data_IF_780466470196
#
_entry.id   IF_780466470196
#
_cell.length_a   1.000
_cell.length_b   1.000
_cell.length_c   1.000
_cell.angle_alpha   90.00
_cell.angle_beta   90.00
_cell.angle_gamma   90.00
#
_symmetry.space_group_name_H-M   'P 1'
#
loop_
_entity.id
_entity.type
_entity.pdbx_description
1 polymer ?
#
# COMPACT_ATOMS: atom_id res chain seq x y z
N UNK A 1 6.56 -16.32 -11.06
CA UNK A 1 5.60 -16.29 -9.93
C UNK A 1 6.50 -14.67 -9.26
N UNK A 2 5.26 -14.08 -9.23
CA UNK A 2 5.24 -12.70 -9.00
C UNK A 2 5.71 -12.52 -7.70
N UNK A 3 6.74 -12.52 -6.76
CA UNK A 3 6.22 -12.48 -5.19
C UNK A 3 5.25 -11.60 -4.75
N UNK A 4 5.00 -11.97 -3.83
CA UNK A 4 3.32 -10.99 -3.05
C UNK A 4 4.06 -9.82 -2.33
N UNK A 5 5.28 -9.87 -2.33
CA UNK A 5 5.94 -8.66 -1.61
C UNK A 5 7.26 -7.79 -2.19
N UNK A 6 7.04 -6.78 -2.09
CA UNK A 6 8.26 -5.67 -2.62
C UNK A 6 9.05 -5.45 -1.58
N UNK A 7 10.66 -5.57 -1.67
CA UNK A 7 11.75 -5.07 -0.99
C UNK A 7 12.07 -4.14 -1.07
N UNK A 8 12.45 -2.86 -0.17
CA UNK A 8 12.30 -1.71 0.09
C UNK A 8 13.72 -1.44 1.19
N UNK A 9 14.34 -0.24 1.08
CA UNK A 9 15.52 -0.28 2.32
C UNK A 9 14.68 0.10 3.39
N UNK A 10 13.12 -0.06 3.70
CA UNK A 10 12.33 0.28 5.00
C UNK A 10 11.99 -0.90 5.14
N UNK A 11 11.85 -2.22 4.35
CA UNK A 11 11.42 -3.93 4.60
C UNK A 11 10.50 -4.08 3.61
N UNK A 12 10.10 -4.88 4.00
CA UNK A 12 9.13 -5.37 2.74
C UNK A 12 7.07 -4.79 2.76
N UNK A 13 7.00 -4.87 1.54
CA UNK A 13 5.68 -3.95 1.05
C UNK A 13 4.79 -4.89 0.75
N UNK A 14 3.72 -5.18 0.88
CA UNK A 14 3.01 -6.01 0.12
C UNK A 14 1.96 -5.43 -1.00
N UNK A 15 2.42 -6.15 -2.41
CA UNK A 15 2.04 -5.67 -3.54
C UNK A 15 0.93 -5.83 -3.59
N UNK A 16 -0.15 -5.65 -2.54
CA UNK A 16 -1.72 -5.66 -2.70
C UNK A 16 -1.86 -3.74 -2.49
N UNK A 17 -0.58 -3.45 -1.35
CA UNK A 17 -0.84 -2.29 -1.46
C UNK A 17 -0.54 -0.98 -2.43
N UNK A 18 0.37 -1.77 -3.05
CA UNK A 18 0.95 -0.77 -4.25
C UNK A 18 0.44 -1.42 -5.60
N UNK A 19 -0.97 -1.94 -5.79
CA UNK A 19 -2.17 -1.90 -6.56
C UNK A 19 -2.56 -0.80 -7.34
N UNK A 20 -3.22 -0.24 -8.27
CA UNK A 20 -4.11 0.53 -8.64
C UNK A 20 -5.16 0.19 -7.42
N UNK A 21 -5.83 1.38 -7.28
CA UNK A 21 -7.26 1.53 -6.31
C UNK A 21 -8.39 1.35 -7.07
N UNK A 22 -8.78 0.23 -6.36
CA UNK A 22 -10.31 -0.34 -7.38
C UNK A 22 -11.38 0.75 -7.71
N UNK A 23 -11.62 0.46 -8.61
CA UNK A 23 -13.03 1.74 -8.58
C UNK A 23 -13.73 1.34 -7.52
N UNK A 24 -14.60 1.73 -7.48
CA UNK A 24 -15.86 1.76 -6.19
C UNK A 24 -17.22 2.17 -7.03
N UNK A 25 -18.55 2.18 -6.97
CA UNK A 25 -19.86 2.51 -7.16
C UNK A 25 -20.76 1.98 -6.68
N UNK A 26 -21.92 2.34 -6.42
CA UNK A 26 -22.80 1.86 -5.36
C UNK A 26 -24.39 1.89 -6.50
N UNK A 27 -24.63 1.09 -7.02
CA UNK A 27 -25.41 0.12 -7.99
C UNK A 27 -26.92 0.93 -7.50
N UNK A 28 -28.01 0.93 -8.17
CA UNK A 28 -28.91 1.82 -7.90
C UNK A 28 -29.84 0.73 -6.68
N UNK A 29 -29.54 -0.67 -6.52
CA UNK A 29 -30.08 -0.95 -5.64
C UNK A 29 -29.26 -1.03 -4.10
N UNK A 30 -28.04 -0.16 -4.16
CA UNK A 30 -27.76 0.79 -2.92
C UNK A 30 -26.26 -0.40 -2.80
N UNK A 31 -25.63 -1.47 -3.26
CA UNK A 31 -25.26 -2.10 -3.41
C UNK A 31 -24.00 -1.62 -3.63
N UNK A 32 -22.75 -1.75 -2.87
CA UNK A 32 -21.47 -1.19 -3.13
C UNK A 32 -20.59 -2.13 -3.84
N UNK A 33 -20.17 -2.02 -5.19
CA UNK A 33 -19.77 -2.94 -5.85
C UNK A 33 -18.33 -2.21 -6.38
N UNK A 34 -16.86 -3.06 -6.05
CA UNK A 34 -15.87 -2.65 -6.34
C UNK A 34 -15.65 -3.69 -7.71
N UNK A 35 -14.85 -2.77 -8.19
CA UNK A 35 -13.97 -3.53 -9.95
C UNK A 35 -12.73 -3.45 -9.88
N UNK A 36 -12.19 -4.35 -10.07
CA UNK A 36 -10.76 -4.09 -10.08
C UNK A 36 -10.01 -3.49 -11.75
N UNK A 37 -9.04 -2.45 -12.10
CA UNK A 37 -8.92 -1.75 -12.85
C UNK A 37 -8.02 -2.30 -13.84
N UNK A 38 -8.18 -3.67 -14.85
CA UNK A 38 -7.60 -4.19 -15.93
C UNK A 38 -7.44 -2.80 -16.81
N UNK A 39 -5.86 -3.40 -17.21
CA UNK A 39 -5.18 -2.19 -18.25
C UNK A 39 -5.26 -1.22 -18.17
N UNK A 40 -4.87 -0.46 -16.82
CA UNK A 40 -4.94 1.13 -15.95
C UNK A 40 -3.62 1.57 -17.11
N UNK A 41 -3.48 2.35 -17.53
CA UNK A 41 -1.98 2.89 -17.29
C UNK A 41 -1.50 3.86 -16.60
N UNK A 42 0.20 3.81 -16.45
CA UNK A 42 0.82 4.39 -15.16
C UNK A 42 0.44 5.39 -14.62
N UNK A 43 -0.09 6.06 -14.91
CA UNK A 43 -0.72 7.85 -14.84
C UNK A 43 -2.10 7.58 -14.71
N UNK A 44 -2.82 6.87 -15.27
CA UNK A 44 -4.14 6.98 -14.87
C UNK A 44 -4.93 7.34 -13.46
N UNK A 45 -5.80 7.37 -13.71
CA UNK A 45 -6.55 7.97 -11.86
C UNK A 45 -6.47 6.45 -11.06
N UNK A 46 -5.73 6.35 -9.54
CA UNK A 46 -5.76 5.66 -8.58
C UNK A 46 -4.36 4.85 -9.21
N UNK A 47 -4.07 5.02 -10.20
CA UNK A 47 -2.62 4.04 -10.51
C UNK A 47 -1.80 4.42 -9.05
N UNK A 48 -1.06 3.69 -8.86
CA UNK A 48 -0.03 4.13 -7.57
C UNK A 48 1.41 3.69 -8.35
N UNK A 49 1.97 5.05 -7.77
CA UNK A 49 3.95 4.96 -8.26
C UNK A 49 4.36 5.62 -7.11
N UNK A 50 5.46 4.16 -7.01
CA UNK A 50 6.48 4.39 -6.17
C UNK A 50 7.70 4.64 -5.95
N UNK A 51 8.62 5.28 -5.40
CA UNK A 51 9.98 5.91 -5.90
C UNK A 51 10.72 5.07 -4.53
N UNK A 52 11.70 4.04 -4.84
CA UNK A 52 12.52 3.46 -3.70
C UNK A 52 13.77 3.86 -4.40
N UNK A 53 15.23 3.57 -3.03
CA UNK A 53 16.58 3.20 -3.27
C UNK A 53 16.69 2.28 -2.72
N UNK A 54 17.34 0.92 -2.77
CA UNK A 54 18.46 -0.05 -2.33
C UNK A 54 19.48 -0.26 -2.83
N UNK A 55 19.81 -0.21 -1.47
CA UNK A 55 21.90 0.20 -1.04
C UNK A 55 22.46 -0.89 -1.54
N UNK A 56 23.41 -0.69 -2.20
CA UNK A 56 24.65 -1.81 -2.95
C UNK A 56 26.03 -0.66 -2.55
N UNK A 57 26.58 -1.64 -1.59
CA UNK A 57 27.90 -1.06 -1.00
C UNK A 57 27.60 0.64 -0.77
N UNK A 58 28.53 1.44 -1.64
CA UNK A 58 28.41 3.13 -0.74
C UNK A 58 27.19 3.57 -1.72
N UNK A 59 26.73 3.28 -2.94
CA UNK A 59 25.71 3.82 -3.57
C UNK A 59 24.38 3.11 -3.49
N UNK A 60 23.54 3.22 -4.49
CA UNK A 60 21.95 2.54 -4.21
C UNK A 60 21.26 3.04 -5.55
N UNK A 61 20.75 1.49 -5.86
CA UNK A 61 19.54 1.58 -7.37
C UNK A 61 18.54 2.25 -6.74
N UNK A 62 17.95 2.97 -7.74
CA UNK A 62 16.81 3.95 -7.74
C UNK A 62 16.07 2.59 -8.75
N UNK A 63 14.71 2.51 -7.80
CA UNK A 63 13.59 1.80 -8.70
C UNK A 63 12.28 2.61 -8.97
N UNK A 64 11.41 1.96 -9.91
CA UNK A 64 10.23 3.33 -10.00
C UNK A 64 9.28 1.79 -9.95
N UNK A 65 8.41 1.86 -9.01
CA UNK A 65 7.08 0.66 -8.71
C UNK A 65 5.84 1.35 -9.23
N UNK A 66 5.73 0.95 -10.54
CA UNK A 66 3.90 0.93 -11.14
C UNK A 66 3.29 0.06 -10.89
N UNK A 67 1.82 0.18 -10.19
CA UNK A 67 1.06 -0.75 -9.73
C UNK A 67 1.63 -1.86 -9.41
N UNK A 68 2.41 -2.05 -8.35
CA UNK A 68 3.23 -3.10 -7.75
C UNK A 68 4.30 -4.01 -8.45
N UNK A 69 4.33 -3.46 -9.97
CA UNK A 69 5.38 -4.11 -10.50
C UNK A 69 6.95 -3.07 -10.27
N UNK A 70 8.24 -3.46 -9.93
CA UNK A 70 8.87 -2.62 -10.03
C UNK A 70 9.70 -3.09 -11.63
N UNK A 71 9.87 -1.51 -12.02
CA UNK A 71 10.66 -1.16 -13.09
C UNK A 71 12.14 -1.40 -13.54
N UNK A 72 12.47 -2.14 -12.59
CA UNK A 72 14.27 -2.55 -12.35
C UNK A 72 14.85 -1.06 -11.89
N UNK A 73 15.97 -1.00 -12.14
CA UNK A 73 17.50 -0.56 -11.67
C UNK A 73 17.17 0.77 -12.44
N UNK A 74 16.87 2.39 -12.63
CA UNK A 74 16.92 3.26 -13.51
C UNK A 74 18.03 3.98 -13.24
N UNK A 75 18.72 3.73 -12.20
CA UNK A 75 19.96 4.53 -11.83
C UNK A 75 20.79 3.20 -10.63
N UNK A 76 22.32 3.38 -10.55
CA UNK A 76 22.76 2.69 -9.73
C UNK A 76 24.11 3.31 -9.21
N UNK A 77 23.70 4.46 -9.53
CA UNK A 77 24.99 5.35 -8.80
C UNK A 77 24.51 6.94 -8.19
N UNK A 78 23.43 6.03 -7.22
CA UNK A 78 22.76 7.24 -6.31
C UNK A 78 23.29 7.41 -5.13
N UNK A 79 24.18 8.33 -4.46
CA UNK A 79 24.73 8.73 -3.17
C UNK A 79 23.95 8.97 -2.66
N UNK A 80 23.23 7.90 -1.63
CA UNK A 80 22.08 7.82 -0.36
C UNK A 80 22.78 8.20 0.99
N UNK A 81 24.41 8.24 0.91
CA UNK A 81 24.43 8.69 2.25
C UNK A 81 25.01 9.75 2.46
N UNK A 82 25.77 10.85 1.04
CA UNK A 82 26.34 11.90 1.20
C UNK A 82 25.76 13.21 1.65
N UNK A 83 24.35 12.93 1.31
CA UNK A 83 23.29 13.75 1.68
C UNK A 83 21.95 13.18 2.16
N UNK A 84 21.16 13.73 2.46
CA UNK A 84 19.90 13.74 2.34
C UNK A 84 18.82 13.47 1.15
N UNK A 85 17.93 12.32 0.72
CA UNK A 85 17.41 12.65 -0.64
C UNK A 85 16.16 12.97 0.11
N UNK A 86 15.35 14.02 -1.06
CA UNK A 86 13.82 14.80 -1.56
C UNK A 86 13.57 13.75 -2.74
N UNK A 87 12.20 13.42 -2.15
CA UNK A 87 11.01 12.65 -3.22
C UNK A 87 10.90 14.28 -3.90
N UNK A 88 10.89 14.59 -4.82
CA UNK A 88 9.96 16.10 -5.84
C UNK A 88 8.96 15.35 -6.47
N UNK A 89 7.61 15.70 -6.76
CA UNK A 89 7.04 15.20 -7.87
C UNK A 89 6.48 17.15 -8.67
N UNK A 90 6.67 16.42 -9.70
CA UNK A 90 6.07 17.60 -10.66
C UNK A 90 4.85 17.24 -11.53
N UNK A 91 3.89 18.01 -11.06
CA UNK A 91 2.58 17.37 -11.68
C UNK A 91 1.78 18.36 -12.97
N UNK A 92 1.90 17.49 -14.43
CA UNK A 92 1.87 18.38 -15.46
C UNK A 92 0.98 17.45 -16.17
N UNK A 93 0.43 17.95 -17.22
CA UNK A 93 -0.34 17.46 -18.25
C UNK A 93 -1.50 16.96 -18.18
N UNK A 94 -1.64 15.17 -18.08
CA UNK A 94 -2.95 14.64 -18.38
C UNK A 94 -3.18 13.92 -16.98
N UNK A 95 -2.08 13.86 -15.60
CA UNK A 95 -2.33 14.02 -14.53
C UNK A 95 -2.87 15.62 -13.71
N UNK A 96 -3.78 15.82 -13.01
CA UNK A 96 -3.95 16.72 -12.23
C UNK A 96 -4.06 16.82 -10.91
N UNK A 97 -4.03 15.60 -10.37
CA UNK A 97 -3.72 15.37 -8.74
C UNK A 97 -2.76 14.35 -8.47
N UNK A 98 -2.05 14.49 -7.21
CA UNK A 98 -1.40 13.23 -6.73
C UNK A 98 -2.01 13.24 -5.22
N UNK A 99 -1.66 12.35 -4.57
CA UNK A 99 -2.03 11.99 -3.20
C UNK A 99 -1.22 11.13 -2.70
N UNK A 100 -0.16 11.56 -1.95
CA UNK A 100 0.92 10.88 -0.86
C UNK A 100 0.03 9.46 0.04
N UNK A 101 0.50 8.45 -0.60
CA UNK A 101 -0.25 6.96 0.25
C UNK A 101 1.19 7.04 1.22
N UNK A 102 0.08 6.40 2.60
CA UNK A 102 2.06 6.24 3.48
C UNK A 102 1.07 4.73 3.96
N UNK A 103 2.23 4.31 3.35
CA UNK A 103 2.76 2.73 3.54
C UNK A 103 2.98 2.50 4.78
N UNK A 104 4.36 3.23 5.26
CA UNK A 104 4.87 2.68 6.50
C UNK A 104 4.46 3.19 7.77
N UNK A 105 3.31 3.55 8.11
CA UNK A 105 2.62 3.80 8.70
C UNK A 105 2.53 3.28 10.19
N UNK A 106 3.25 3.31 11.13
CA UNK A 106 2.41 2.78 12.68
C UNK A 106 1.61 2.61 12.72
N UNK A 107 1.17 1.38 13.09
CA UNK A 107 -0.12 0.62 13.43
C UNK A 107 -0.87 0.95 14.59
N UNK A 108 -1.72 2.05 14.59
CA UNK A 108 -2.50 2.53 15.65
C UNK A 108 -2.54 1.09 16.70
N UNK A 109 -1.93 1.44 17.63
CA UNK A 109 -2.12 1.16 18.98
C UNK A 109 -3.95 0.14 18.97
N UNK A 110 -4.71 0.45 18.65
CA UNK A 110 -5.83 -0.52 18.02
C UNK A 110 -6.04 -1.19 17.26
N UNK A 111 -5.00 -1.17 15.72
CA UNK A 111 -5.29 -2.08 15.02
C UNK A 111 -4.33 -2.86 15.40
N UNK A 112 -3.16 -2.59 16.10
CA UNK A 112 -1.64 -3.51 15.92
C UNK A 112 -3.02 -4.77 17.53
N UNK A 113 -3.41 -4.12 18.28
CA UNK A 113 -4.26 -5.12 19.70
C UNK A 113 -5.24 -5.43 18.60
N UNK A 114 -6.04 -5.34 17.95
CA UNK A 114 -7.00 -6.00 16.92
C UNK A 114 -6.38 -7.30 16.20
N UNK A 115 -5.20 -6.67 15.72
CA UNK A 115 -4.39 -7.82 14.85
C UNK A 115 -4.13 -9.34 15.66
N UNK A 116 -3.61 -8.97 16.93
CA UNK A 116 -3.56 -9.78 17.87
C UNK A 116 -4.69 -10.58 18.47
N UNK A 117 -5.84 -9.78 19.26
CA UNK A 117 -6.80 -10.57 19.50
C UNK A 117 -7.43 -11.64 18.46
N UNK A 118 -7.58 -11.10 17.59
CA UNK A 118 -8.32 -11.88 16.04
C UNK A 118 -7.16 -13.19 15.81
N UNK A 119 -6.04 -13.11 15.93
CA UNK A 119 -4.94 -14.38 16.18
C UNK A 119 -5.07 -15.00 16.93
N UNK A 120 -5.40 -14.39 17.99
CA UNK A 120 -5.54 -15.95 19.71
C UNK A 120 -6.74 -16.07 19.73
N UNK A 121 -7.81 -16.17 19.21
CA UNK A 121 -9.29 -16.48 19.09
C UNK A 121 -9.93 -17.48 18.19
N UNK A 122 -10.95 -18.07 18.61
CA UNK A 122 -11.18 -19.28 17.38
C UNK A 122 -12.34 -18.23 16.22
N UNK A 123 -12.38 -19.09 15.07
CA UNK A 123 -12.77 -18.71 13.89
C UNK A 123 -13.93 -17.97 14.61
N UNK A 124 -14.79 -18.45 15.44
CA UNK A 124 -16.34 -17.58 15.76
C UNK A 124 -16.24 -16.78 17.04
N UNK A 125 -14.99 -16.90 17.74
CA UNK A 125 -14.65 -16.28 18.57
C UNK A 125 -14.87 -14.83 19.32
N UNK A 126 -15.26 -13.89 18.37
CA UNK A 126 -15.33 -12.37 19.02
C UNK A 126 -16.99 -12.69 18.97
N UNK A 127 -17.66 -13.10 18.37
CA UNK A 127 -18.98 -13.00 18.96
C UNK A 127 -19.47 -13.48 20.13
N UNK A 128 -18.43 -14.65 20.33
CA UNK A 128 -18.59 -14.91 22.15
C UNK A 128 -18.14 -13.82 23.00
N UNK A 129 -17.40 -12.79 23.30
CA UNK A 129 -16.35 -12.27 23.87
C UNK A 129 -17.80 -11.55 24.52
N UNK A 130 -17.72 -10.87 25.98
CA UNK A 130 -18.53 -10.14 26.19
C UNK A 130 -17.95 -8.41 26.27
N UNK A 131 -18.11 -8.17 25.16
CA UNK A 131 -18.02 -6.97 24.36
C UNK A 131 -18.95 -6.48 23.75
N UNK A 132 -18.81 -4.34 23.81
CA UNK A 132 -20.01 -4.02 23.16
C UNK A 132 -19.92 -4.23 20.96
N UNK A 133 -21.19 -4.24 20.44
CA UNK A 133 -21.31 -4.69 19.71
C UNK A 133 -20.48 -3.54 18.24
N UNK A 134 -20.10 -2.26 18.92
CA UNK A 134 -19.28 -1.60 17.95
C UNK A 134 -17.69 -2.47 18.08
N UNK A 135 -17.47 -2.74 19.45
CA UNK A 135 -15.85 -3.17 19.37
C UNK A 135 -16.05 -4.61 18.71
N UNK A 136 -17.48 -5.58 18.76
CA UNK A 136 -17.00 -6.82 17.58
C UNK A 136 -16.90 -6.42 16.60
N UNK A 137 -17.77 -5.37 15.85
CA UNK A 137 -18.07 -5.20 14.49
C UNK A 137 -16.18 -4.45 14.10
N UNK A 138 -16.00 -3.78 15.04
CA UNK A 138 -14.55 -3.36 14.36
C UNK A 138 -13.44 -4.50 14.45
N UNK A 139 -13.90 -5.71 15.23
CA UNK A 139 -12.73 -6.84 15.29
C UNK A 139 -13.13 -7.25 14.01
N UNK A 140 -14.14 -7.71 13.56
CA UNK A 140 -14.60 -8.25 12.31
C UNK A 140 -14.52 -7.77 11.19
N UNK A 141 -14.27 -6.40 11.17
CA UNK A 141 -14.53 -5.12 9.90
C UNK A 141 -12.47 -5.17 8.87
N UNK A 142 -12.78 -6.29 8.08
CA UNK A 142 -11.23 -6.09 6.78
C UNK A 142 -11.02 -4.81 6.68
N UNK A 143 -9.49 -4.07 6.69
CA UNK A 143 -9.20 -3.05 6.20
C UNK A 143 -8.80 -3.32 4.72
#
# INVERSE_FOLDING_TARGET
MFGEYLKTSRGLVPRSALQPTPYAFTSPSGRRITLKRDNILPTDEGSRIGVIYLPRGNLAEMHYIINGEDQGAFTKKLPFEQAPLYAVVDVYGTTKQVRIVQLYGVTSLKSACRDIIVKHIAQHGVNALPLPRTLKDYLLFES
#
